data_IF_689040652662
#
_entry.id   IF_689040652662
#
_cell.length_a   1.000
_cell.length_b   1.000
_cell.length_c   1.000
_cell.angle_alpha   90.00
_cell.angle_beta   90.00
_cell.angle_gamma   90.00
#
_symmetry.space_group_name_H-M   'P 1'
#
loop_
_entity.id
_entity.type
_entity.pdbx_description
1 polymer ?
#
# COMPACT_ATOMS: atom_id res chain seq x y z
N UNK A 1 -14.99 35.05 34.19
CA UNK A 1 -16.22 34.60 33.87
C UNK A 1 -15.57 33.60 32.38
N UNK A 2 -15.16 32.74 32.59
CA UNK A 2 -14.28 32.09 31.14
C UNK A 2 -13.35 30.63 31.82
N UNK A 3 -14.84 29.63 32.22
CA UNK A 3 -14.22 28.22 32.42
C UNK A 3 -15.39 27.14 32.01
N UNK A 4 -16.74 27.78 31.14
CA UNK A 4 -17.35 26.63 31.15
C UNK A 4 -17.59 26.20 29.50
N UNK A 5 -16.87 26.79 29.08
CA UNK A 5 -16.94 26.38 27.00
C UNK A 5 -15.95 25.58 26.92
N UNK A 6 -15.06 25.21 27.59
CA UNK A 6 -13.70 23.90 26.89
C UNK A 6 -14.53 22.39 27.74
N UNK A 7 -15.07 22.55 28.30
CA UNK A 7 -15.76 21.19 28.78
C UNK A 7 -17.18 20.66 27.92
N UNK A 8 -17.48 21.48 27.47
CA UNK A 8 -18.72 21.09 26.18
C UNK A 8 -18.07 20.34 24.85
N UNK A 9 -17.12 20.68 24.45
CA UNK A 9 -16.41 20.51 23.28
C UNK A 9 -15.62 19.02 23.54
N UNK A 10 -15.39 18.39 24.52
CA UNK A 10 -14.62 17.17 24.33
C UNK A 10 -15.69 16.28 24.54
N UNK A 11 -16.71 16.89 25.04
CA UNK A 11 -18.52 15.89 25.40
C UNK A 11 -18.89 15.69 23.90
N UNK A 12 -18.31 16.05 22.97
CA UNK A 12 -19.21 16.20 21.63
C UNK A 12 -18.28 15.03 20.51
N UNK A 13 -17.31 14.48 21.31
CA UNK A 13 -16.34 13.92 20.39
C UNK A 13 -16.62 12.38 20.74
N UNK A 14 -17.20 12.17 21.68
CA UNK A 14 -17.60 10.53 22.50
C UNK A 14 -19.20 10.47 22.26
N UNK A 15 -19.90 11.42 21.77
CA UNK A 15 -21.38 11.11 21.84
C UNK A 15 -21.79 10.66 20.35
N UNK A 16 -21.74 8.97 19.83
CA UNK A 16 -22.82 8.88 18.66
C UNK A 16 -23.47 9.59 17.71
N UNK A 17 -22.44 9.89 16.70
CA UNK A 17 -23.43 9.74 15.57
C UNK A 17 -23.86 8.16 15.63
N UNK A 18 -25.14 7.71 15.85
CA UNK A 18 -25.96 6.82 15.49
C UNK A 18 -26.36 7.19 14.94
N UNK A 19 -26.01 6.82 13.96
CA UNK A 19 -27.00 6.61 12.19
C UNK A 19 -27.00 5.52 12.29
N UNK A 20 -28.12 4.60 12.72
CA UNK A 20 -28.64 3.09 12.95
C UNK A 20 -28.40 2.12 11.61
N UNK A 21 -27.20 2.30 11.55
CA UNK A 21 -26.44 1.20 10.49
C UNK A 21 -25.16 0.17 10.89
N UNK A 22 -24.30 0.75 11.95
CA UNK A 22 -23.09 0.24 12.10
C UNK A 22 -22.52 0.70 13.90
N UNK A 23 -22.70 0.26 14.70
CA UNK A 23 -22.03 0.02 16.06
C UNK A 23 -20.44 -0.05 15.31
N UNK A 24 -19.45 1.38 15.56
CA UNK A 24 -17.92 1.30 15.40
C UNK A 24 -17.42 1.38 16.39
N UNK A 25 -17.96 0.82 17.71
CA UNK A 25 -17.16 0.68 18.91
C UNK A 25 -16.04 -0.55 18.74
N UNK A 26 -15.24 -0.61 18.60
CA UNK A 26 -14.51 -1.97 18.75
C UNK A 26 -14.78 -2.83 19.97
N UNK A 27 -14.94 -4.12 20.09
CA UNK A 27 -15.00 -4.69 20.84
C UNK A 27 -14.06 -4.35 22.45
N UNK A 28 -15.16 -4.88 23.27
CA UNK A 28 -14.72 -4.85 24.89
C UNK A 28 -13.10 -5.03 25.55
N UNK A 29 -12.60 -4.70 26.41
CA UNK A 29 -11.75 -5.73 26.81
C UNK A 29 -11.42 -7.13 26.82
N UNK A 30 -13.07 -7.84 26.95
CA UNK A 30 -13.11 -9.33 27.15
C UNK A 30 -12.68 -10.01 25.76
N UNK A 31 -12.61 -9.60 24.70
CA UNK A 31 -12.33 -9.77 23.72
C UNK A 31 -11.44 -10.83 23.27
N UNK A 32 -11.96 -12.01 22.89
CA UNK A 32 -10.53 -12.85 22.80
C UNK A 32 -9.68 -12.91 22.26
N UNK A 33 -9.56 -12.00 20.96
CA UNK A 33 -8.19 -11.26 20.24
C UNK A 33 -7.38 -10.31 21.01
N UNK A 34 -7.99 -9.64 22.14
CA UNK A 34 -7.54 -8.98 23.11
C UNK A 34 -6.59 -9.63 24.11
N UNK A 35 -7.62 -10.63 24.74
CA UNK A 35 -7.06 -11.38 25.54
C UNK A 35 -6.12 -12.52 25.33
N UNK A 36 -5.90 -12.85 24.03
CA UNK A 36 -4.97 -13.99 23.44
C UNK A 36 -3.31 -13.03 22.69
N UNK A 37 -3.71 -11.77 23.00
CA UNK A 37 -2.65 -10.60 22.66
C UNK A 37 -1.73 -10.33 23.75
N UNK A 38 -2.70 -10.05 24.96
CA UNK A 38 -2.16 -9.57 26.12
C UNK A 38 -1.37 -10.69 26.82
N UNK A 39 -1.88 -11.90 27.16
CA UNK A 39 -1.43 -12.95 26.93
C UNK A 39 -0.11 -13.31 26.77
N UNK A 40 0.02 -13.26 25.69
CA UNK A 40 1.09 -13.78 24.54
C UNK A 40 2.24 -12.19 25.01
N UNK A 41 1.74 -11.16 25.21
CA UNK A 41 2.94 -10.10 25.39
C UNK A 41 3.38 -10.28 26.41
N UNK A 42 2.95 -10.72 27.50
CA UNK A 42 3.22 -11.12 28.99
C UNK A 42 4.44 -12.23 28.56
N UNK A 43 4.30 -13.06 27.73
CA UNK A 43 5.12 -13.93 27.62
C UNK A 43 6.45 -13.59 27.06
N UNK A 44 5.76 -12.69 25.98
CA UNK A 44 7.13 -12.23 25.56
C UNK A 44 6.80 -10.28 25.67
N UNK A 45 7.40 -9.68 26.38
CA UNK A 45 7.46 -8.36 26.88
C UNK A 45 8.23 -7.50 25.88
N UNK A 46 8.84 -8.01 25.18
CA UNK A 46 9.70 -7.26 24.30
C UNK A 46 9.97 -8.26 22.60
N UNK A 47 9.17 -8.11 22.04
CA UNK A 47 9.14 -9.57 20.89
C UNK A 47 9.90 -9.21 20.05
N UNK A 48 10.56 -9.83 19.42
CA UNK A 48 11.75 -9.71 18.12
C UNK A 48 10.39 -10.58 17.07
N UNK A 49 10.99 -9.33 16.10
CA UNK A 49 10.66 -9.35 14.84
C UNK A 49 9.87 -10.90 14.46
N UNK A 50 10.88 -11.78 14.48
CA UNK A 50 10.64 -13.47 14.36
C UNK A 50 9.67 -13.79 14.49
N UNK A 51 9.21 -13.06 16.15
CA UNK A 51 8.84 -14.00 17.20
C UNK A 51 7.11 -13.36 16.80
N UNK A 52 7.25 -11.90 16.61
CA UNK A 52 5.66 -11.62 15.88
C UNK A 52 5.32 -12.72 14.68
N UNK A 53 6.08 -13.05 13.89
CA UNK A 53 6.27 -13.48 12.14
C UNK A 53 5.65 -14.94 12.84
N UNK A 54 6.42 -15.88 13.92
CA UNK A 54 5.81 -16.84 13.99
C UNK A 54 4.76 -17.16 14.74
N UNK A 55 4.29 -16.10 15.69
CA UNK A 55 3.06 -16.17 16.89
C UNK A 55 1.76 -15.38 15.62
N UNK A 56 2.32 -15.15 14.34
CA UNK A 56 1.41 -14.75 13.04
C UNK A 56 0.82 -13.56 13.74
N UNK A 57 1.45 -12.29 14.16
CA UNK A 57 0.50 -11.05 14.47
C UNK A 57 1.23 -9.89 13.45
N UNK A 58 2.60 -10.34 13.38
CA UNK A 58 2.62 -9.32 11.67
C UNK A 58 1.58 -9.61 10.78
N UNK A 59 0.95 -10.46 9.96
CA UNK A 59 0.18 -10.33 8.89
C UNK A 59 -1.23 -11.42 9.94
N UNK A 60 -1.95 -10.75 10.80
CA UNK A 60 -3.19 -11.73 11.40
C UNK A 60 -4.12 -11.96 10.52
N UNK A 61 -4.43 -11.22 9.53
CA UNK A 61 -5.65 -11.74 8.55
C UNK A 61 -5.19 -12.75 7.69
N UNK A 62 -3.64 -13.12 7.41
CA UNK A 62 -3.30 -14.61 6.47
C UNK A 62 -3.71 -15.81 7.20
N UNK A 63 -4.03 -16.64 6.30
CA UNK A 63 -3.85 -18.14 6.51
C UNK A 63 -3.06 -18.63 7.77
N UNK A 64 -3.69 -19.84 8.08
CA UNK A 64 -2.30 -20.60 9.25
C UNK A 64 -1.73 -21.46 8.14
N UNK A 65 -0.66 -21.60 8.54
CA UNK A 65 0.37 -20.97 9.87
C UNK A 65 1.07 -19.72 9.66
N UNK A 66 1.00 -19.24 8.72
CA UNK A 66 1.31 -17.58 8.58
C UNK A 66 0.75 -16.45 9.13
N UNK A 67 -0.12 -16.25 9.51
CA UNK A 67 -1.08 -15.72 10.42
C UNK A 67 -1.89 -16.22 11.50
N UNK A 68 -2.78 -15.47 11.59
CA UNK A 68 -4.18 -16.40 12.49
C UNK A 68 -5.43 -16.50 12.06
N UNK A 69 -5.74 -16.21 10.73
CA UNK A 69 -6.83 -16.46 9.91
C UNK A 69 -7.96 -15.01 10.31
N UNK A 70 -7.52 -14.07 11.04
CA UNK A 70 -7.83 -13.23 11.81
C UNK A 70 -8.97 -12.29 11.00
N UNK A 71 -10.46 -12.57 11.31
CA UNK A 71 -11.47 -11.91 10.61
C UNK A 71 -11.58 -10.45 11.04
N UNK A 72 -12.24 -9.55 10.13
CA UNK A 72 -11.92 -8.12 10.05
C UNK A 72 -12.03 -7.65 11.60
N UNK A 73 -12.52 -8.06 12.36
CA UNK A 73 -12.54 -7.52 13.54
C UNK A 73 -11.31 -7.52 14.55
N UNK A 74 -11.42 -9.15 14.48
CA UNK A 74 -10.08 -9.30 15.02
C UNK A 74 -8.90 -9.12 15.08
N UNK A 75 -8.84 -8.33 13.67
CA UNK A 75 -7.16 -7.93 12.68
C UNK A 75 -7.59 -6.49 13.55
N UNK A 76 -8.61 -5.79 13.55
CA UNK A 76 -9.07 -4.17 14.15
C UNK A 76 -8.38 -4.51 15.64
N UNK A 77 -8.81 -5.12 16.09
CA UNK A 77 -8.93 -5.42 17.86
C UNK A 77 -7.04 -5.59 17.88
N UNK A 78 -6.59 -6.37 17.03
CA UNK A 78 -4.95 -6.73 17.16
C UNK A 78 -4.51 -6.04 16.89
N UNK A 79 -4.75 -5.40 16.01
CA UNK A 79 -4.10 -4.13 15.58
C UNK A 79 -3.95 -2.41 16.51
N UNK A 80 -4.90 -2.28 17.19
CA UNK A 80 -5.37 -1.74 18.30
C UNK A 80 -4.48 -1.43 19.22
N UNK A 81 -4.45 -3.24 19.86
CA UNK A 81 -3.48 -3.92 21.45
C UNK A 81 -1.85 -3.63 20.54
N UNK A 82 -1.60 -3.74 19.58
CA UNK A 82 -0.03 -3.56 19.06
C UNK A 82 0.46 -2.30 19.10
N UNK A 83 -0.55 -1.51 18.52
CA UNK A 83 -0.58 0.11 19.01
C UNK A 83 0.09 0.88 20.07
N UNK A 84 -1.34 0.12 21.07
CA UNK A 84 -1.01 0.58 22.68
C UNK A 84 -0.15 -0.10 23.43
N UNK A 85 0.33 -1.08 22.76
CA UNK A 85 1.46 -1.67 23.72
C UNK A 85 2.72 -0.79 23.20
N UNK A 86 3.00 -0.18 22.26
CA UNK A 86 4.51 0.31 21.58
C UNK A 86 5.21 -0.69 21.15
N UNK A 87 4.47 -1.52 20.08
CA UNK A 87 5.03 -3.21 19.68
C UNK A 87 5.66 -2.96 18.12
N UNK A 88 6.19 -2.54 17.26
CA UNK A 88 6.72 -2.34 15.66
C UNK A 88 6.74 -3.30 15.14
N UNK A 89 5.56 -3.44 14.25
CA UNK A 89 5.86 -4.96 13.29
C UNK A 89 6.81 -4.39 12.12
N UNK A 90 7.63 -5.25 11.68
CA UNK A 90 8.68 -5.17 10.99
C UNK A 90 8.25 -4.58 9.38
N UNK A 91 8.95 -3.52 8.53
CA UNK A 91 9.16 -2.67 7.64
C UNK A 91 8.86 -3.06 6.31
N UNK A 92 8.31 -4.23 5.74
CA UNK A 92 8.47 -5.13 4.47
C UNK A 92 7.54 -4.85 3.31
N UNK A 93 6.72 -3.34 3.49
CA UNK A 93 5.42 -3.12 2.79
C UNK A 93 5.49 -3.70 1.81
N UNK A 94 6.21 -4.17 0.30
CA UNK A 94 6.17 -4.78 -0.28
C UNK A 94 5.87 -6.03 -0.29
N UNK A 95 6.91 -6.51 0.71
CA UNK A 95 7.39 -8.36 1.21
C UNK A 95 5.69 -8.56 1.49
N UNK A 96 5.31 -8.14 2.56
CA UNK A 96 3.88 -8.34 3.45
C UNK A 96 2.86 -7.76 2.81
N UNK A 97 2.98 -6.34 2.13
CA UNK A 97 1.53 -6.00 1.32
C UNK A 97 1.13 -6.70 0.19
N UNK A 98 2.13 -7.17 -0.82
CA UNK A 98 2.16 -7.61 -2.45
C UNK A 98 2.76 -9.06 -2.92
N UNK A 99 3.74 -9.52 -2.55
CA UNK A 99 4.17 -10.19 -2.84
C UNK A 99 3.71 -11.42 -1.77
N UNK A 100 3.71 -11.51 -0.57
CA UNK A 100 2.96 -12.23 0.34
C UNK A 100 1.94 -13.15 -0.11
N UNK A 101 0.77 -12.01 -0.57
CA UNK A 101 -0.31 -12.40 -0.82
C UNK A 101 -0.22 -13.38 -1.36
N UNK A 102 0.29 -12.79 -2.64
CA UNK A 102 0.21 -13.16 -3.92
C UNK A 102 0.71 -14.79 -4.27
N UNK A 103 2.18 -15.49 -3.20
CA UNK A 103 2.55 -16.19 -3.37
C UNK A 103 1.44 -16.91 -2.17
N UNK A 104 0.82 -16.80 -1.37
CA UNK A 104 0.02 -17.37 -0.91
C UNK A 104 -1.34 -17.84 -1.58
N UNK A 105 -1.59 -16.90 -2.73
CA UNK A 105 -2.67 -17.26 -3.46
C UNK A 105 -2.34 -18.39 -4.70
N UNK A 106 -1.16 -18.21 -5.37
CA UNK A 106 -0.90 -19.09 -6.50
C UNK A 106 0.77 -19.88 -6.49
N UNK A 107 1.57 -19.32 -5.06
CA UNK A 107 2.93 -20.09 -4.96
C UNK A 107 2.53 -21.71 -4.47
N UNK A 108 3.79 -22.36 -5.05
CA UNK A 108 3.93 -23.73 -4.22
C UNK A 108 3.73 -23.90 -2.36
N UNK A 109 4.17 -24.77 -2.46
CA UNK A 109 4.40 -25.21 -0.66
C UNK A 109 5.55 -24.75 -0.29
N UNK A 110 6.05 -25.50 -1.41
CA UNK A 110 7.82 -25.37 -0.73
C UNK A 110 8.35 -23.72 -1.07
N UNK A 111 7.44 -22.82 -1.98
CA UNK A 111 7.81 -21.33 -1.90
C UNK A 111 7.25 -20.73 -0.71
N UNK A 112 6.12 -20.91 -0.42
CA UNK A 112 5.22 -20.50 0.93
C UNK A 112 6.60 -20.81 1.94
N UNK A 113 6.98 -22.49 2.26
CA UNK A 113 7.49 -22.99 3.17
C UNK A 113 9.15 -21.44 3.13
N UNK A 114 9.60 -21.63 2.23
CA UNK A 114 10.60 -20.95 2.12
C UNK A 114 11.07 -19.38 1.92
N UNK A 115 9.59 -18.86 2.23
CA UNK A 115 9.97 -17.75 1.66
C UNK A 115 8.43 -16.47 2.45
N UNK A 116 7.74 -17.20 3.17
CA UNK A 116 7.04 -16.46 3.78
C UNK A 116 7.64 -15.57 5.28
N UNK A 117 7.66 -17.01 5.86
CA UNK A 117 7.97 -16.61 7.14
C UNK A 117 9.84 -15.59 7.39
N UNK A 118 10.58 -15.87 6.58
CA UNK A 118 11.27 -14.56 6.72
C UNK A 118 11.04 -13.04 5.90
N UNK A 119 10.02 -12.99 5.04
CA UNK A 119 9.27 -11.84 4.34
C UNK A 119 8.66 -11.43 5.94
N UNK A 120 7.81 -12.15 6.12
CA UNK A 120 7.20 -11.50 7.51
C UNK A 120 8.05 -10.81 8.76
N UNK A 121 9.24 -12.11 9.29
CA UNK A 121 10.06 -11.40 9.64
C UNK A 121 10.89 -9.94 9.26
N UNK A 122 11.00 -9.88 8.25
CA UNK A 122 11.90 -8.75 7.81
C UNK A 122 13.24 -8.98 7.54
N UNK A 123 13.42 -10.44 7.59
CA UNK A 123 14.85 -10.60 7.98
C UNK A 123 15.46 -10.76 5.54
N UNK A 124 14.86 -10.51 4.72
CA UNK A 124 13.97 -10.89 3.80
C UNK A 124 13.86 -9.53 2.86
N UNK A 125 13.96 -8.47 2.61
CA UNK A 125 13.49 -7.24 2.15
C UNK A 125 13.03 -7.81 0.59
N UNK A 126 11.76 -7.10 0.55
CA UNK A 126 11.18 -7.68 -1.12
C UNK A 126 11.45 -6.08 -1.97
N UNK A 127 11.52 -6.25 -3.30
CA UNK A 127 11.11 -5.38 -3.85
C UNK A 127 9.77 -5.62 -5.33
N UNK A 128 9.63 -4.39 -6.12
CA UNK A 128 8.66 -5.19 -7.34
C UNK A 128 9.31 -4.64 -8.60
N UNK A 129 9.30 -5.53 -9.24
CA UNK A 129 10.37 -5.64 -11.17
C UNK A 129 9.02 -5.58 -11.87
N UNK A 130 8.32 -4.59 -11.86
CA UNK A 130 7.25 -4.51 -12.86
C UNK A 130 7.11 -3.76 -13.92
N UNK A 131 7.75 -2.48 -13.79
CA UNK A 131 7.53 -1.04 -14.83
C UNK A 131 8.29 -0.78 -15.45
N UNK A 132 8.82 -0.97 -16.16
CA UNK A 132 9.45 -0.57 -17.41
C UNK A 132 9.78 0.71 -17.80
N UNK A 133 10.79 1.46 -18.92
CA UNK A 133 10.87 2.64 -19.43
C UNK A 133 9.95 3.26 -20.44
N UNK A 134 9.16 1.98 -20.68
CA UNK A 134 8.02 2.04 -22.31
C UNK A 134 6.56 1.62 -21.66
N UNK A 135 6.72 1.04 -20.75
CA UNK A 135 5.57 0.47 -19.96
C UNK A 135 5.36 0.62 -18.69
N UNK A 136 4.63 1.80 -17.59
CA UNK A 136 4.12 2.14 -16.76
C UNK A 136 2.80 1.94 -16.63
N UNK A 137 1.74 2.99 -17.18
CA UNK A 137 0.26 2.34 -16.90
C UNK A 137 -0.52 1.57 -17.70
N UNK A 138 0.38 1.63 -18.97
CA UNK A 138 0.39 0.12 -19.78
C UNK A 138 1.10 -1.21 -19.46
N UNK A 139 0.99 -1.55 -18.36
CA UNK A 139 1.96 -2.40 -17.54
C UNK A 139 2.29 -3.94 -18.62
N UNK A 140 0.95 -4.19 -19.09
CA UNK A 140 1.05 -5.28 -20.08
C UNK A 140 1.86 -4.94 -21.23
N UNK A 141 1.96 -3.66 -21.79
CA UNK A 141 3.06 -3.83 -22.63
C UNK A 141 4.60 -3.90 -22.54
N UNK A 142 4.64 -4.41 -21.29
CA UNK A 142 6.60 -4.78 -20.60
C UNK A 142 7.05 -5.73 -21.65
N UNK A 143 8.42 -5.63 -21.89
CA UNK A 143 9.22 -6.35 -23.19
C UNK A 143 10.33 -7.04 -22.35
N UNK A 144 10.40 -6.88 -21.02
CA UNK A 144 11.63 -7.26 -20.30
C UNK A 144 11.07 -9.16 -20.50
N UNK A 145 12.09 -10.21 -20.99
CA UNK A 145 11.79 -11.52 -21.80
C UNK A 145 12.43 -12.42 -20.49
N UNK A 146 11.44 -13.82 -20.35
CA UNK A 146 11.90 -14.89 -19.69
C UNK A 146 11.88 -16.09 -20.73
N UNK A 147 13.24 -16.53 -20.91
CA UNK A 147 13.64 -17.57 -21.95
C UNK A 147 13.69 -19.08 -21.30
N UNK A 148 12.87 -20.55 -21.50
CA UNK A 148 13.40 -21.12 -20.79
C UNK A 148 14.26 -21.90 -21.33
N UNK A 149 15.56 -22.03 -20.27
CA UNK A 149 16.68 -22.92 -20.26
C UNK A 149 16.88 -23.83 -19.62
N UNK A 150 16.25 -25.20 -19.69
CA UNK A 150 16.63 -26.20 -18.97
C UNK A 150 15.90 -26.11 -17.38
N UNK A 151 16.15 -25.95 -16.18
CA UNK A 151 15.74 -25.98 -15.34
C UNK A 151 16.13 -24.74 -14.72
N UNK A 152 16.07 -23.32 -15.69
CA UNK A 152 16.61 -22.15 -15.24
C UNK A 152 15.45 -21.03 -16.31
N UNK A 153 15.30 -20.23 -16.18
CA UNK A 153 14.67 -19.32 -17.25
C UNK A 153 15.85 -18.24 -17.24
N UNK A 154 16.04 -17.69 -18.21
CA UNK A 154 17.18 -16.75 -18.85
C UNK A 154 16.14 -15.33 -19.23
N UNK A 155 16.37 -14.18 -18.59
CA UNK A 155 16.19 -13.62 -17.87
C UNK A 155 17.07 -11.97 -18.53
N UNK A 156 16.45 -11.26 -19.75
CA UNK A 156 16.91 -9.90 -20.24
C UNK A 156 15.60 -9.01 -20.57
N UNK A 157 16.42 -7.24 -19.82
CA UNK A 157 15.60 -6.14 -19.97
C UNK A 157 15.85 -5.47 -19.07
N UNK A 158 14.78 -4.49 -18.72
CA UNK A 158 15.56 -3.48 -17.90
C UNK A 158 13.82 -3.12 -16.98
N UNK A 159 14.14 -3.18 -15.71
CA UNK A 159 13.18 -2.59 -14.88
C UNK A 159 13.72 -1.05 -14.10
N UNK A 160 12.33 -0.21 -13.85
CA UNK A 160 12.45 1.28 -13.58
C UNK A 160 11.16 1.18 -12.59
N UNK A 161 12.12 2.20 -11.31
CA UNK A 161 10.66 3.04 -10.35
C UNK A 161 10.90 1.97 -9.29
N UNK A 162 12.12 1.13 -9.32
CA UNK A 162 11.48 -0.23 -8.37
C UNK A 162 12.43 0.32 -7.00
N UNK A 163 11.26 0.50 -5.54
CA UNK A 163 11.24 0.74 -4.69
C UNK A 163 12.43 -0.23 -4.01
N UNK A 164 13.31 0.52 -3.31
CA UNK A 164 14.10 -0.12 -2.08
C UNK A 164 14.65 -1.71 -3.02
N UNK A 165 14.90 -1.49 -4.42
CA UNK A 165 15.87 -2.78 -5.22
C UNK A 165 17.47 -2.91 -4.34
N UNK A 166 17.71 -1.76 -3.95
CA UNK A 166 19.33 -2.02 -3.43
C UNK A 166 19.40 -2.64 -1.91
N UNK A 167 18.42 -2.64 -1.43
CA UNK A 167 17.78 -3.62 -0.17
C UNK A 167 17.41 -4.55 -0.49
N UNK A 168 16.68 -5.45 -1.15
CA UNK A 168 15.98 -6.38 -1.56
C UNK A 168 16.64 -7.36 -1.78
N UNK A 169 16.14 -8.36 -1.17
CA UNK A 169 16.82 -9.99 -1.46
C UNK A 169 16.14 -10.58 -2.15
N UNK A 170 14.94 -10.47 -2.42
CA UNK A 170 13.85 -11.17 -3.39
C UNK A 170 13.04 -9.41 -4.16
N UNK A 171 13.08 -9.85 -5.78
CA UNK A 171 11.59 -9.29 -6.06
C UNK A 171 10.64 -10.12 -6.69
N UNK A 172 9.57 -9.55 -6.71
CA UNK A 172 8.55 -9.95 -7.69
C UNK A 172 8.58 -9.60 -8.83
N UNK A 173 9.03 -10.32 -10.44
CA UNK A 173 9.12 -9.84 -11.17
C UNK A 173 8.00 -10.07 -12.28
N UNK A 174 7.71 -9.44 -13.01
CA UNK A 174 7.12 -9.65 -14.45
C UNK A 174 7.92 -9.59 -15.32
N UNK A 175 7.74 -10.87 -16.33
CA UNK A 175 8.72 -10.88 -18.10
C UNK A 175 7.47 -11.74 -18.50
N UNK A 176 7.86 -11.24 -20.31
CA UNK A 176 7.37 -11.70 -21.32
C UNK A 176 8.25 -12.98 -21.71
N UNK A 177 7.48 -14.01 -21.12
CA UNK A 177 7.92 -15.83 -21.88
C UNK A 177 7.00 -16.15 -23.07
N UNK A 178 6.10 -15.69 -23.45
CA UNK A 178 5.21 -15.74 -24.80
C UNK A 178 5.57 -14.38 -25.45
N UNK A 179 6.50 -13.70 -26.72
CA UNK A 179 6.56 -12.83 -27.69
C UNK A 179 4.96 -12.46 -28.42
N UNK A 180 4.46 -14.21 -28.93
CA UNK A 180 3.76 -13.93 -30.15
C UNK A 180 2.37 -13.94 -29.53
N UNK A 181 2.13 -14.27 -28.30
CA UNK A 181 0.73 -14.19 -26.97
C UNK A 181 0.13 -12.57 -27.51
N UNK A 182 -1.01 -12.43 -27.30
CA UNK A 182 -1.80 -11.42 -27.09
C UNK A 182 -1.15 -10.67 -25.43
N UNK A 183 -0.95 -9.38 -25.48
CA UNK A 183 0.17 -8.74 -24.70
C UNK A 183 -0.37 -9.17 -23.35
N UNK A 184 -1.49 -9.37 -22.77
CA UNK A 184 -1.69 -10.05 -21.38
C UNK A 184 -1.88 -11.43 -21.12
N UNK A 185 -2.00 -12.19 -22.65
CA UNK A 185 -1.42 -13.67 -22.30
C UNK A 185 0.03 -14.21 -22.47
N UNK A 186 1.04 -13.61 -22.60
CA UNK A 186 1.99 -14.24 -22.78
C UNK A 186 3.19 -13.87 -21.44
N UNK A 187 2.92 -13.34 -20.36
CA UNK A 187 3.41 -12.82 -19.58
C UNK A 187 3.63 -14.12 -17.84
N UNK A 188 4.34 -14.20 -17.56
CA UNK A 188 4.80 -14.93 -16.36
C UNK A 188 5.49 -14.40 -15.09
N UNK A 189 5.27 -14.58 -14.21
CA UNK A 189 5.26 -13.69 -12.75
C UNK A 189 6.33 -15.12 -11.85
N UNK A 190 7.73 -14.45 -11.12
CA UNK A 190 8.86 -15.26 -10.86
C UNK A 190 8.87 -14.22 -9.67
N UNK A 191 9.58 -14.98 -9.06
CA UNK A 191 10.71 -15.17 -7.39
C UNK A 191 11.85 -14.78 -8.23
N UNK A 192 12.94 -13.09 -8.01
CA UNK A 192 13.90 -13.25 -8.65
C UNK A 192 14.83 -12.74 -7.60
N UNK A 193 15.95 -14.10 -7.53
CA UNK A 193 16.86 -13.54 -6.28
C UNK A 193 17.81 -11.94 -6.61
N UNK A 194 17.42 -11.17 -5.96
CA UNK A 194 18.68 -9.97 -6.22
C UNK A 194 19.95 -9.84 -6.65
N UNK A 195 20.54 -10.48 -5.88
CA UNK A 195 22.08 -11.03 -6.42
C UNK A 195 22.74 -12.00 -7.02
N UNK A 196 21.73 -12.15 -7.97
CA UNK A 196 21.69 -13.10 -9.29
C UNK A 196 22.75 -12.59 -10.02
N UNK A 197 23.63 -13.53 -10.57
CA UNK A 197 24.72 -12.62 -11.43
C UNK A 197 23.89 -12.56 -12.80
N UNK A 198 24.73 -11.23 -13.51
CA UNK A 198 24.11 -10.46 -14.50
C UNK A 198 23.16 -9.27 -14.31
N UNK A 199 22.51 -9.17 -12.54
CA UNK A 199 21.60 -8.35 -12.37
C UNK A 199 22.23 -6.80 -11.55
N UNK A 200 22.65 -6.32 -12.12
CA UNK A 200 22.37 -4.90 -11.74
C UNK A 200 21.39 -3.48 -11.33
N UNK A 201 22.01 -3.39 -9.97
CA UNK A 201 21.09 -2.25 -9.49
C UNK A 201 21.43 -0.63 -9.55
N UNK A 202 20.90 0.38 -10.27
CA UNK A 202 21.26 1.94 -10.12
C UNK A 202 20.26 2.43 -9.86
N UNK A 203 20.56 3.30 -8.44
CA UNK A 203 19.33 4.23 -7.90
C UNK A 203 19.29 5.74 -8.76
N UNK A 204 18.32 5.59 -8.95
CA UNK A 204 17.40 7.36 -9.37
C UNK A 204 17.55 8.15 -7.78
N UNK A 205 18.19 8.77 -8.26
CA UNK A 205 18.21 10.24 -7.51
C UNK A 205 16.85 11.11 -7.50
N UNK A 206 15.68 11.04 -6.80
CA UNK A 206 14.74 12.02 -6.68
C UNK A 206 14.68 13.38 -6.69
N UNK A 207 13.81 14.24 -7.16
CA UNK A 207 13.11 15.64 -6.42
C UNK A 207 13.81 15.78 -5.44
N UNK A 208 13.78 14.61 -4.15
CA UNK A 208 14.25 15.09 -2.88
C UNK A 208 15.26 14.85 -2.03
N UNK A 209 16.38 14.77 -3.35
CA UNK A 209 17.47 14.18 -3.23
C UNK A 209 18.03 12.91 -2.91
N UNK A 210 16.77 11.75 -2.63
CA UNK A 210 17.05 10.72 -2.40
C UNK A 210 16.81 9.62 -3.07
N UNK A 211 17.45 7.78 -3.14
CA UNK A 211 17.69 7.12 -4.00
C UNK A 211 16.87 6.02 -3.52
N UNK A 212 15.58 6.34 -3.26
CA UNK A 212 14.29 5.41 -2.94
C UNK A 212 13.75 4.39 -4.13
N UNK A 213 14.00 5.28 -5.33
CA UNK A 213 13.79 3.72 -6.52
C UNK A 213 15.24 3.55 -7.52
N UNK A 214 15.01 2.86 -8.13
CA UNK A 214 16.10 2.39 -8.57
C UNK A 214 15.72 2.21 -10.44
N UNK A 215 16.43 2.01 -11.24
CA UNK A 215 16.61 1.24 -12.37
C UNK A 215 16.91 -0.20 -11.98
N UNK A 216 16.85 -1.43 -12.40
CA UNK A 216 17.07 -2.95 -12.55
C UNK A 216 17.58 -3.32 -13.99
N UNK A 217 18.58 -3.47 -13.92
CA UNK A 217 19.57 -4.30 -15.65
C UNK A 217 18.99 -5.56 -15.37
N UNK A 218 18.77 -6.72 -16.18
CA UNK A 218 18.85 -7.76 -16.71
C UNK A 218 19.77 -8.18 -17.81
N UNK A 219 20.82 -8.71 -17.62
CA UNK A 219 22.08 -9.25 -18.72
C UNK A 219 22.11 -10.97 -17.98
N UNK A 220 21.11 -11.66 -19.32
CA UNK A 220 21.02 -13.17 -19.01
C UNK A 220 20.68 -13.61 -17.45
N UNK A 221 19.93 -12.76 -16.74
CA UNK A 221 19.97 -13.09 -15.21
C UNK A 221 19.15 -14.73 -15.26
N UNK A 222 20.26 -15.72 -14.49
CA UNK A 222 19.46 -17.00 -14.41
C UNK A 222 18.63 -17.11 -13.25
N UNK A 223 17.21 -17.71 -13.76
CA UNK A 223 16.39 -17.43 -12.25
C UNK A 223 15.96 -19.22 -12.39
N UNK A 224 16.03 -19.86 -10.80
CA UNK A 224 15.58 -21.27 -11.13
C UNK A 224 13.86 -21.07 -11.60
N UNK A 225 13.76 -22.09 -12.24
CA UNK A 225 12.41 -23.04 -12.78
C UNK A 225 11.54 -22.48 -11.51
N UNK A 226 12.19 -23.20 -10.31
CA UNK A 226 11.04 -23.61 -8.93
C UNK A 226 10.68 -22.49 -8.57
N UNK A 227 10.82 -21.00 -9.23
CA UNK A 227 10.53 -19.14 -9.12
C UNK A 227 9.60 -19.03 -9.95
N UNK A 228 9.45 -19.50 -10.65
CA UNK A 228 8.16 -19.61 -11.15
C UNK A 228 6.77 -19.27 -10.01
N UNK A 229 6.07 -18.08 -10.18
CA UNK A 229 4.97 -18.60 -9.30
C UNK A 229 3.36 -18.89 -10.31
N UNK A 230 2.42 -19.66 -9.68
CA UNK A 230 1.28 -19.97 -10.95
C UNK A 230 1.79 -20.98 -11.95
N UNK A 231 1.63 -20.55 -12.97
CA UNK A 231 1.68 -21.46 -14.36
C UNK A 231 2.43 -20.34 -15.45
N UNK A 232 3.00 -20.83 -16.56
CA UNK A 232 3.55 -20.06 -17.37
C UNK A 232 2.66 -19.51 -18.28
N UNK A 233 3.05 -18.43 -18.35
CA UNK A 233 1.65 -17.37 -19.36
C UNK A 233 0.42 -16.82 -18.65
N UNK A 234 0.39 -17.26 -17.28
CA UNK A 234 -0.63 -16.66 -16.36
C UNK A 234 -0.13 -15.50 -15.46
N UNK A 235 0.72 -14.99 -15.31
CA UNK A 235 1.50 -13.78 -14.52
C UNK A 235 0.52 -12.93 -14.65
N UNK A 236 -0.03 -12.06 -15.71
CA UNK A 236 -0.76 -11.21 -15.86
C UNK A 236 -2.26 -11.13 -14.56
N UNK A 237 -2.73 -12.08 -14.16
CA UNK A 237 -3.43 -12.84 -13.33
C UNK A 237 -3.15 -12.79 -11.97
N UNK A 238 -1.88 -13.08 -11.90
CA UNK A 238 -1.53 -12.64 -10.55
C UNK A 238 -0.84 -11.06 -10.12
N UNK A 239 -0.46 -10.53 -11.35
CA UNK A 239 -0.17 -9.52 -11.16
C UNK A 239 -1.50 -8.52 -10.87
N UNK A 240 -2.70 -9.19 -11.53
CA UNK A 240 -4.10 -8.16 -11.11
C UNK A 240 -4.32 -8.29 -9.26
N UNK A 241 -3.48 -9.56 -8.97
CA UNK A 241 -3.62 -9.65 -7.35
C UNK A 241 -2.41 -8.54 -6.48
N UNK A 242 -1.86 -8.60 -7.16
CA UNK A 242 -0.56 -8.11 -6.63
C UNK A 242 -0.99 -6.51 -6.28
N UNK A 243 -1.29 -5.95 -7.41
CA UNK A 243 -1.77 -4.44 -8.01
C UNK A 243 -3.25 -3.88 -6.75
N UNK A 244 -3.99 -5.33 -6.57
CA UNK A 244 -5.19 -5.21 -5.95
C UNK A 244 -4.60 -5.16 -4.74
N UNK A 245 -3.86 -5.42 -3.98
CA UNK A 245 -3.44 -5.79 -2.37
C UNK A 245 -2.53 -4.22 -2.51
N UNK A 246 -1.74 -3.68 -3.56
CA UNK A 246 -1.27 -2.66 -3.80
C UNK A 246 -1.86 -1.04 -3.29
N UNK A 247 -2.95 -1.36 -4.09
CA UNK A 247 -4.02 0.01 -3.83
C UNK A 247 -4.67 -0.04 -2.04
N UNK A 248 -4.57 -1.52 -1.73
CA UNK A 248 -5.63 -1.64 -0.59
C UNK A 248 -4.02 -1.14 0.72
N UNK A 249 -3.35 -1.17 0.22
CA UNK A 249 -1.79 -0.84 1.16
C UNK A 249 -1.37 0.56 1.04
N UNK A 250 -1.51 1.30 -0.36
CA UNK A 250 -0.96 2.35 -0.22
C UNK A 250 -1.77 3.53 -0.03
N UNK A 251 -2.93 3.00 0.52
CA UNK A 251 -4.01 3.37 0.73
C UNK A 251 -4.35 4.09 2.46
N UNK A 252 -3.61 3.75 3.22
CA UNK A 252 -3.60 3.71 4.88
C UNK A 252 -3.55 4.87 5.08
N UNK A 253 -3.61 5.24 6.46
CA UNK A 253 -4.31 6.74 7.06
C UNK A 253 -3.17 7.18 6.53
N UNK A 254 -1.74 7.71 7.06
CA UNK A 254 -1.19 8.53 6.85
C UNK A 254 -1.43 9.07 4.91
N UNK A 255 -0.19 10.44 5.26
CA UNK A 255 -0.70 11.25 4.20
C UNK A 255 0.16 10.74 2.88
N UNK A 256 1.10 9.65 2.96
CA UNK A 256 1.92 9.44 2.19
C UNK A 256 2.30 7.85 1.69
N UNK A 257 1.24 7.02 1.05
CA UNK A 257 1.03 6.40 0.62
C UNK A 257 0.76 5.33 2.14
N UNK A 258 -0.03 5.61 2.96
CA UNK A 258 -0.04 5.48 4.66
C UNK A 258 0.43 5.26 5.26
N UNK A 259 1.77 6.13 5.13
CA UNK A 259 2.32 6.26 6.02
C UNK A 259 2.89 8.16 6.25
N UNK A 260 3.51 8.51 7.20
CA UNK A 260 3.62 10.04 7.69
C UNK A 260 2.52 10.72 8.51
N UNK A 261 2.61 11.82 8.30
CA UNK A 261 1.80 12.99 8.99
C UNK A 261 0.06 12.53 8.64
N UNK A 262 -0.99 12.73 9.48
CA UNK A 262 -2.19 12.80 8.62
C UNK A 262 -2.83 14.19 9.18
N UNK A 263 -4.19 14.30 8.55
CA UNK A 263 -4.94 15.51 8.80
C UNK A 263 -5.11 16.15 10.39
N UNK A 264 -5.39 14.90 11.18
CA UNK A 264 -5.77 15.00 12.82
C UNK A 264 -3.98 15.62 13.06
N UNK A 265 -3.04 15.13 12.67
CA UNK A 265 -1.54 15.48 13.52
C UNK A 265 -1.17 17.50 13.25
N UNK A 266 -2.07 17.38 11.99
CA UNK A 266 -1.67 19.25 11.02
C UNK A 266 -2.60 19.65 12.70
N UNK A 267 -3.35 19.08 12.76
CA UNK A 267 -4.74 19.94 13.57
C UNK A 267 -4.41 19.94 15.27
N UNK A 268 -3.18 18.75 15.56
CA UNK A 268 -2.97 18.82 16.65
C UNK A 268 -1.45 19.95 16.78
N UNK A 269 -0.72 19.74 16.19
CA UNK A 269 0.59 20.93 15.94
C UNK A 269 0.16 22.10 15.95
N UNK A 270 -0.71 22.30 15.23
CA UNK A 270 -1.62 23.86 15.17
C UNK A 270 -1.54 24.28 16.86
N UNK A 271 -2.45 23.47 17.09
CA UNK A 271 -3.12 23.60 18.68
C UNK A 271 -2.22 23.46 19.88
N UNK A 272 -0.99 22.76 19.40
CA UNK A 272 0.05 22.53 20.04
C UNK A 272 1.13 24.10 20.36
N UNK A 273 1.13 24.77 19.18
CA UNK A 273 1.99 25.73 18.80
C UNK A 273 1.15 27.20 19.47
N UNK A 274 0.17 27.17 19.54
CA UNK A 274 -1.03 28.15 20.06
C UNK A 274 -0.76 29.30 19.38
N UNK A 275 -0.23 29.07 18.13
CA UNK A 275 -0.13 30.19 17.10
C UNK A 275 -1.34 30.67 16.47
N UNK A 276 -1.91 32.13 16.16
CA UNK A 276 -2.75 32.08 15.34
C UNK A 276 -2.77 31.86 13.88
N UNK A 277 -3.67 31.68 13.29
CA UNK A 277 -3.72 31.27 11.87
C UNK A 277 -4.57 32.30 11.49
N UNK A 278 -3.74 32.69 9.98
CA UNK A 278 -5.00 33.45 8.95
C UNK A 278 -5.80 33.19 8.77
N UNK A 279 -7.08 33.81 8.60
CA UNK A 279 -8.64 32.94 7.66
C UNK A 279 -8.38 31.70 6.84
N UNK A 280 -7.50 31.89 5.95
CA UNK A 280 -7.12 31.45 4.82
C UNK A 280 -6.37 29.73 5.30
N UNK A 281 -5.56 29.79 6.30
CA UNK A 281 -4.90 28.73 6.61
C UNK A 281 -5.66 28.31 7.20
N UNK A 282 -6.53 28.59 8.20
CA UNK A 282 -7.87 27.79 9.08
C UNK A 282 -9.01 27.19 8.03
N UNK A 283 -9.12 27.78 7.21
CA UNK A 283 -10.19 27.43 6.06
C UNK A 283 -9.29 26.29 5.28
N UNK A 284 -7.91 26.13 4.97
CA UNK A 284 -7.84 25.14 4.15
C UNK A 284 -7.07 23.89 5.30
N UNK A 285 -7.02 24.41 6.73
CA UNK A 285 -6.86 23.42 7.55
C UNK A 285 -8.40 22.40 7.59
N UNK A 286 -9.45 23.48 7.76
CA UNK A 286 -10.33 22.55 8.00
C UNK A 286 -10.92 21.82 6.73
N UNK A 287 -10.66 21.89 5.78
CA UNK A 287 -11.39 21.66 4.11
C UNK A 287 -9.77 20.12 4.11
N UNK A 288 -9.04 19.65 4.66
CA UNK A 288 -8.29 19.10 4.84
C UNK A 288 -8.24 18.12 5.87
N UNK A 289 -8.94 18.64 6.79
CA UNK A 289 -9.39 17.70 8.18
C UNK A 289 -10.77 16.77 7.56
N UNK A 290 -11.58 17.48 6.58
CA UNK A 290 -12.74 16.97 6.11
C UNK A 290 -12.43 16.23 5.55
N UNK A 291 -11.23 15.97 4.49
CA UNK A 291 -11.42 15.85 3.36
C UNK A 291 -10.65 13.87 4.43
N UNK A 292 -9.73 14.08 5.49
CA UNK A 292 -9.39 13.14 6.38
C UNK A 292 -10.41 12.22 6.96
N UNK A 293 -11.79 13.29 7.25
CA UNK A 293 -12.67 12.35 7.26
C UNK A 293 -13.67 11.75 6.35
N UNK A 294 -13.34 11.68 5.43
CA UNK A 294 -14.18 11.64 4.47
C UNK A 294 -13.05 10.04 4.06
N UNK A 295 -12.30 10.31 3.67
CA UNK A 295 -10.99 8.85 3.85
C UNK A 295 -11.50 7.78 5.19
N UNK A 296 -11.50 8.10 5.68
CA UNK A 296 -11.89 7.48 7.08
C UNK A 296 -12.92 7.10 7.14
N UNK A 297 -13.96 7.46 7.29
CA UNK A 297 -15.32 6.86 6.39
C UNK A 297 -15.73 5.86 5.27
N UNK A 298 -14.93 6.00 4.74
CA UNK A 298 -14.70 4.90 3.25
C UNK A 298 -14.02 3.80 3.79
N UNK A 299 -12.73 4.26 4.47
CA UNK A 299 -11.95 3.37 5.10
C UNK A 299 -13.20 2.51 6.05
N UNK A 300 -14.28 2.95 7.15
CA UNK A 300 -14.92 2.37 7.85
C UNK A 300 -15.99 1.26 6.98
N UNK A 301 -16.50 2.23 5.94
CA UNK A 301 -17.74 1.35 5.01
C UNK A 301 -16.75 0.18 4.33
N UNK A 302 -15.68 0.07 4.08
CA UNK A 302 -14.81 -1.44 3.24
C UNK A 302 -14.47 -2.47 4.53
N UNK A 303 -14.65 -1.69 5.73
CA UNK A 303 -14.18 -2.76 6.91
C UNK A 303 -16.29 -3.27 6.73
N UNK A 304 -16.98 -2.80 7.15
CA UNK A 304 -18.25 -3.11 7.39
C UNK A 304 -18.43 -3.75 6.03
N UNK A 305 -17.96 -3.89 4.41
CA UNK A 305 -18.45 -5.15 3.79
C UNK A 305 -17.59 -5.85 3.85
N UNK A 306 -16.54 -6.00 4.69
CA UNK A 306 -15.89 -7.42 4.59
C UNK A 306 -16.20 -8.07 5.70
N UNK A 307 -16.81 -7.11 6.72
CA UNK A 307 -17.55 -8.08 7.94
C UNK A 307 -18.47 -8.19 7.44
N UNK A 308 -19.22 -8.19 6.24
CA UNK A 308 -20.52 -8.92 5.75
C UNK A 308 -19.92 -9.80 4.74
N UNK A 309 -19.07 -10.57 4.80
CA UNK A 309 -18.44 -11.63 3.61
C UNK A 309 -18.13 -11.28 2.18
N UNK A 310 -18.13 -9.39 2.27
CA UNK A 310 -18.09 -9.24 0.74
C UNK A 310 -16.65 -8.69 0.72
N UNK A 311 -15.95 -9.26 -0.27
CA UNK A 311 -14.26 -8.68 -0.54
C UNK A 311 -14.19 -7.35 -0.98
N UNK A 312 -12.79 -6.64 -1.11
CA UNK A 312 -12.45 -5.69 -1.45
C UNK A 312 -12.87 -5.46 -2.99
N UNK A 313 -13.64 -4.60 -3.48
CA UNK A 313 -13.90 -4.30 -5.09
C UNK A 313 -13.07 -3.46 -5.69
N UNK A 314 -13.54 -2.93 -7.33
CA UNK A 314 -13.04 -1.51 -7.66
C UNK A 314 -13.40 -0.56 -6.78
N UNK A 315 -13.94 -0.32 -5.91
CA UNK A 315 -13.93 0.80 -4.85
C UNK A 315 -12.96 1.10 -3.96
N UNK A 316 -12.27 0.36 -3.91
CA UNK A 316 -10.46 0.76 -3.46
C UNK A 316 -9.65 1.79 -4.57
N UNK A 317 -10.60 1.86 -5.61
CA UNK A 317 -9.57 2.82 -6.70
C UNK A 317 -10.40 4.03 -6.59
N UNK A 318 -11.98 4.52 -5.83
CA UNK A 318 -12.31 5.27 -5.54
C UNK A 318 -11.10 5.93 -4.24
N UNK A 319 -11.29 5.21 -3.10
CA UNK A 319 -10.12 5.59 -1.83
C UNK A 319 -8.67 6.24 -2.12
N UNK A 320 -7.95 5.10 -2.90
CA UNK A 320 -6.42 5.81 -3.63
C UNK A 320 -6.88 6.89 -4.50
N UNK A 321 -7.53 7.40 -5.51
CA UNK A 321 -7.66 9.04 -6.22
C UNK A 321 -8.23 9.81 -4.96
N UNK A 322 -8.65 9.95 -4.12
CA UNK A 322 -8.90 10.60 -2.92
C UNK A 322 -8.10 10.52 -2.28
N UNK A 323 -7.05 9.29 -1.59
CA UNK A 323 -6.28 9.81 -0.63
C UNK A 323 -4.53 10.46 -1.18
N UNK A 324 -4.57 10.42 -2.45
CA UNK A 324 -3.02 10.56 -3.22
C UNK A 324 -3.18 12.49 -3.22
N UNK A 325 -4.63 12.97 -3.90
CA UNK A 325 -4.82 14.03 -3.51
C UNK A 325 -4.81 14.85 -2.03
N UNK A 326 -5.37 14.29 -1.18
CA UNK A 326 -5.26 14.46 0.39
C UNK A 326 -4.11 14.31 1.09
N UNK A 327 -3.21 13.67 0.37
CA UNK A 327 -1.96 14.08 0.86
C UNK A 327 -0.97 14.87 0.28
N UNK A 328 -1.26 15.24 -0.65
CA UNK A 328 -0.66 16.63 -1.49
C UNK A 328 -1.26 17.84 -0.40
N UNK A 329 -2.41 17.62 -0.55
CA UNK A 329 -3.25 18.83 0.81
C UNK A 329 -2.19 18.77 1.85
N UNK A 330 -2.15 17.70 2.49
CA UNK A 330 -1.84 17.60 3.97
C UNK A 330 0.02 18.14 4.07
N UNK A 331 0.61 17.44 2.83
CA UNK A 331 2.14 18.12 2.81
C UNK A 331 2.10 19.45 2.46
N UNK A 332 1.44 19.72 1.56
CA UNK A 332 1.29 21.22 0.57
C UNK A 332 1.01 22.27 2.32
N UNK A 333 -0.06 21.96 2.90
CA UNK A 333 -0.30 22.71 4.37
C UNK A 333 0.60 22.62 5.61
N UNK A 334 1.26 21.70 5.72
CA UNK A 334 2.30 21.17 6.90
C UNK A 334 3.39 22.04 6.49
N UNK A 335 4.28 22.33 4.73
CA UNK A 335 4.82 22.99 4.59
C UNK A 335 4.23 24.66 5.20
N UNK A 336 3.03 25.01 4.52
CA UNK A 336 2.89 26.66 4.83
C UNK A 336 2.83 26.79 6.36
N UNK A 337 2.44 25.68 7.12
CA UNK A 337 2.38 25.99 8.09
C UNK A 337 3.56 26.18 9.10
N UNK A 338 4.44 25.63 8.70
CA UNK A 338 6.14 25.47 8.36
C UNK A 338 6.99 27.01 8.42
N UNK A 339 6.16 27.73 7.33
CA UNK A 339 6.65 28.67 7.06
C UNK A 339 7.92 28.75 6.59
N UNK A 340 9.15 29.83 6.96
CA UNK A 340 10.60 29.69 6.38
C UNK A 340 10.78 28.00 6.51
N UNK A 341 10.89 27.72 7.95
CA UNK A 341 10.86 26.06 7.94
C UNK A 341 10.79 25.28 7.34
N UNK A 342 9.65 25.31 6.74
CA UNK A 342 8.87 24.27 5.73
C UNK A 342 9.46 24.61 3.75
N UNK A 343 10.70 25.40 3.55
CA UNK A 343 11.54 25.81 2.81
C UNK A 343 13.10 24.55 2.91
N UNK A 344 13.20 24.49 3.75
CA UNK A 344 14.41 23.68 4.31
C UNK A 344 13.80 21.80 3.84
N UNK A 345 14.80 21.74 3.24
CA UNK A 345 15.03 19.87 3.19
C UNK A 345 16.28 19.77 4.07
N UNK A 346 15.94 18.70 4.19
CA UNK A 346 17.53 18.13 5.51
C UNK A 346 18.10 17.41 4.48
N UNK A 347 19.43 17.99 4.29
CA UNK A 347 20.45 17.10 3.90
C UNK A 347 21.25 16.17 5.14
N UNK A 348 21.27 14.70 4.51
CA UNK A 348 22.34 14.16 5.85
C UNK A 348 21.78 12.25 5.14
N UNK A 349 22.54 11.84 5.70
CA UNK A 349 22.74 9.98 5.06
C UNK A 349 21.88 9.43 6.23
N UNK A 350 20.63 9.97 6.15
CA UNK A 350 19.90 9.10 7.33
C UNK A 350 18.12 9.36 6.65
N UNK A 351 18.26 10.18 5.53
CA UNK A 351 17.23 10.43 4.73
C UNK A 351 15.45 9.95 4.44
N UNK A 352 15.84 8.86 4.56
CA UNK A 352 14.45 8.21 3.52
C UNK A 352 14.45 7.29 4.23
N UNK A 353 14.61 6.34 5.39
CA UNK A 353 13.76 4.90 6.17
C UNK A 353 13.32 5.69 7.33
N UNK A 354 13.52 6.83 7.99
CA UNK A 354 13.03 7.56 9.03
C UNK A 354 12.00 7.99 9.03
N UNK A 355 11.08 8.07 7.57
CA UNK A 355 9.81 7.77 7.37
C UNK A 355 8.84 7.41 8.55
N UNK A 356 9.16 6.30 8.77
CA UNK A 356 8.20 5.38 10.10
C UNK A 356 8.95 6.24 11.46
N UNK A 357 9.63 6.86 11.89
CA UNK A 357 9.82 7.73 12.95
C UNK A 357 9.23 8.55 13.91
N UNK A 358 8.27 9.60 12.85
CA UNK A 358 7.59 10.80 13.18
C UNK A 358 8.29 11.88 12.62
N UNK A 359 7.58 12.63 12.17
CA UNK A 359 7.59 13.75 10.57
C UNK A 359 8.04 15.11 11.99
N UNK A 360 9.69 15.21 11.72
CA UNK A 360 10.36 16.52 12.08
C UNK A 360 10.16 17.68 11.05
N UNK A 361 10.00 18.92 11.97
CA UNK A 361 9.90 19.91 11.05
C UNK A 361 10.32 20.47 9.67
N UNK A 362 11.21 20.24 9.61
CA UNK A 362 12.11 20.01 8.70
C UNK A 362 12.05 19.00 7.47
N UNK A 363 11.22 17.93 7.73
CA UNK A 363 10.66 16.80 6.33
C UNK A 363 9.52 17.22 6.26
N UNK A 364 8.64 18.33 6.01
CA UNK A 364 7.40 19.22 5.33
C UNK A 364 8.24 19.44 3.96
N UNK A 365 9.39 20.02 3.52
CA UNK A 365 9.75 20.45 2.42
C UNK A 365 9.91 19.01 1.55
N UNK A 366 10.79 18.16 1.74
CA UNK A 366 10.63 16.80 1.29
C UNK A 366 9.78 16.01 0.92
N UNK A 367 8.52 15.76 2.26
CA UNK A 367 6.85 15.38 2.24
C UNK A 367 6.30 16.01 0.74
N UNK A 368 6.48 17.21 0.77
CA UNK A 368 5.64 17.98 -0.05
C UNK A 368 6.43 17.80 -1.65
N UNK A 369 7.76 17.85 -2.05
CA UNK A 369 8.18 16.95 -3.13
C UNK A 369 7.91 15.40 -3.34
N UNK A 370 8.24 14.96 -2.12
CA UNK A 370 7.73 13.67 -2.09
C UNK A 370 6.26 12.78 -3.11
N UNK A 371 5.72 14.33 -2.01
CA UNK A 371 3.90 13.85 -2.34
C UNK A 371 3.81 13.81 -4.05
N UNK A 372 4.48 14.25 -4.96
CA UNK A 372 3.93 14.59 -6.50
C UNK A 372 4.67 12.80 -6.95
N UNK A 373 4.80 12.12 -6.17
CA UNK A 373 4.58 10.51 -6.83
C UNK A 373 3.40 9.93 -6.04
N UNK A 374 2.32 10.24 -5.83
CA UNK A 374 1.11 9.54 -5.08
C UNK A 374 0.62 9.62 -6.13
N UNK A 375 0.53 10.52 -6.91
CA UNK A 375 -0.55 10.70 -8.29
C UNK A 375 -0.43 9.69 -9.37
N UNK A 376 0.61 9.10 -9.21
CA UNK A 376 1.25 8.63 -10.32
C UNK A 376 1.64 7.12 -9.60
N UNK A 377 2.39 6.65 -8.55
CA UNK A 377 2.22 5.36 -8.22
C UNK A 377 1.32 4.21 -8.11
N UNK A 378 1.39 3.36 -7.92
CA UNK A 378 0.08 2.30 -7.48
C UNK A 378 -1.22 2.78 -8.33
N UNK A 379 -1.07 3.35 -9.66
CA UNK A 379 -1.61 3.04 -10.88
C UNK A 379 -1.98 4.72 -10.61
N UNK A 380 -1.50 5.53 -11.73
CA UNK A 380 -1.95 7.39 -11.72
C UNK A 380 -3.78 7.27 -11.60
N UNK A 381 -3.56 8.67 -11.02
CA UNK A 381 -5.18 9.15 -10.93
C UNK A 381 -6.43 9.28 -12.11
N UNK A 382 -5.43 8.85 -13.46
CA UNK A 382 -6.08 8.79 -15.09
C UNK A 382 -7.00 7.21 -14.53
N UNK A 383 -6.15 6.37 -14.46
CA UNK A 383 -5.96 4.84 -14.15
C UNK A 383 -6.82 4.61 -13.03
N UNK A 384 -7.16 5.38 -12.02
CA UNK A 384 -7.94 5.10 -10.59
C UNK A 384 -9.06 5.82 -11.23
N UNK A 385 -9.41 7.08 -12.20
CA UNK A 385 -10.59 7.18 -12.80
C UNK A 385 -11.21 6.36 -13.58
N UNK A 386 -10.26 5.72 -14.69
CA UNK A 386 -11.03 4.93 -15.47
C UNK A 386 -11.65 3.22 -14.87
N UNK A 387 -11.13 2.97 -13.73
CA UNK A 387 -11.30 1.90 -13.27
C UNK A 387 -12.67 1.93 -12.44
N UNK A 388 -13.08 3.54 -12.14
CA UNK A 388 -13.89 3.84 -11.40
C UNK A 388 -15.21 4.10 -12.42
N UNK A 389 -14.93 4.97 -13.18
CA UNK A 389 -15.66 4.80 -14.23
C UNK A 389 -16.32 3.58 -15.04
N UNK A 390 -15.09 2.51 -15.42
CA UNK A 390 -15.78 1.10 -15.66
C UNK A 390 -16.54 0.16 -15.22
N UNK A 391 -15.71 -0.03 -13.69
CA UNK A 391 -16.39 -0.87 -12.87
C UNK A 391 -16.85 -0.59 -11.63
N UNK A 392 -16.77 0.48 -11.36
CA UNK A 392 -18.05 1.17 -10.10
C UNK A 392 -18.86 1.42 -10.89
N UNK A 393 -18.72 2.52 -12.05
CA UNK A 393 -20.46 3.38 -12.38
C UNK A 393 -20.50 2.55 -14.10
N UNK A 394 -19.83 1.58 -14.56
CA UNK A 394 -20.57 0.96 -15.49
C UNK A 394 -20.27 1.26 -17.00
N UNK A 395 -19.76 2.58 -16.98
CA UNK A 395 -19.68 3.02 -18.14
C UNK A 395 -18.88 2.87 -19.49
N UNK A 396 -19.03 3.13 -20.49
CA UNK A 396 -18.37 1.66 -21.52
C UNK A 396 -16.33 2.60 -21.85
N UNK A 397 -16.08 1.20 -21.96
CA UNK A 397 -14.71 1.19 -22.16
C UNK A 397 -14.56 2.47 -22.86
N UNK A 398 -13.32 3.04 -22.47
CA UNK A 398 -12.63 4.08 -23.96
C UNK A 398 -12.05 2.94 -25.59
N UNK A 399 -12.54 2.87 -26.38
CA UNK A 399 -12.45 2.77 -27.59
C UNK A 399 -10.51 2.53 -27.83
N UNK A 400 -10.31 1.30 -27.83
CA UNK A 400 -8.95 0.78 -27.60
C UNK A 400 -7.98 1.69 -29.29
N UNK A 401 -7.06 2.17 -29.17
CA UNK A 401 -6.23 2.39 -30.45
C UNK A 401 -6.23 1.68 -31.63
N UNK A 402 -6.50 0.33 -31.20
CA UNK A 402 -5.97 -0.94 -32.20
C UNK A 402 -7.51 -1.12 -32.85
N UNK A 403 -8.67 -0.48 -32.98
CA UNK A 403 -9.94 -0.57 -33.74
C UNK A 403 -10.36 -2.42 -33.44
N UNK A 404 -9.86 -2.69 -32.24
CA UNK A 404 -10.35 -4.16 -32.64
C UNK A 404 -11.53 -4.58 -31.01
N UNK A 405 -11.82 -3.78 -30.46
CA UNK A 405 -13.03 -4.44 -29.81
C UNK A 405 -14.50 -3.78 -29.94
N UNK A 406 -15.39 -4.45 -31.05
CA UNK A 406 -16.91 -4.34 -30.92
C UNK A 406 -17.50 -4.00 -30.03
N UNK A 407 -18.65 -2.95 -29.87
CA UNK A 407 -19.38 -2.60 -28.42
C UNK A 407 -19.96 -3.69 -27.92
N UNK A 408 -19.09 -3.59 -26.83
CA UNK A 408 -19.54 -4.84 -25.27
C UNK A 408 -21.00 -4.90 -25.28
N UNK A 409 -21.55 -6.30 -25.09
CA UNK A 409 -22.83 -6.42 -25.12
C UNK A 409 -23.43 -5.35 -23.11
N UNK A 410 -24.12 -4.14 -23.88
CA UNK A 410 -24.87 -3.54 -22.54
C UNK A 410 -25.31 -4.86 -21.38
N UNK A 411 -24.75 -4.97 -20.31
CA UNK A 411 -25.46 -5.57 -19.30
C UNK A 411 -27.42 -5.18 -18.84
N UNK A 412 -28.38 -6.36 -19.07
CA UNK A 412 -29.20 -5.70 -18.97
C UNK A 412 -29.30 -5.23 -17.64
N UNK A 413 -30.01 -3.95 -17.21
CA UNK A 413 -30.27 -3.04 -16.05
C UNK A 413 -30.81 -4.27 -15.39
N UNK A 414 -30.61 -3.97 -13.44
CA UNK A 414 -30.78 -5.06 -13.03
C UNK A 414 -32.57 -4.25 -12.88
N UNK A 415 -33.64 -4.70 -12.77
CA UNK A 415 -34.98 -4.57 -12.46
C UNK A 415 -35.02 -4.58 -10.68
N UNK A 416 -34.84 -3.51 -10.20
CA UNK A 416 -35.12 -3.43 -9.35
C UNK A 416 -37.03 -3.87 -9.08
N UNK A 417 -37.33 -5.07 -8.35
CA UNK A 417 -37.79 -5.33 -7.39
C UNK A 417 -38.29 -4.90 -6.48
N UNK A 418 -39.64 -4.58 -6.07
CA UNK A 418 -40.38 -3.38 -4.95
C UNK A 418 -40.04 -4.55 -4.06
#
# INVERSE_FOLDING_TARGET
>A
MTSHTSAKFQAVTRRSLRCGLVDLALPDDRHPARVAWRAWLDEHPDPTPRQLAEAGYVAPHWPRPWGLGAGPVDQLVIDEEIRAAGVHRPSNQIGIGWAGPTIIHAGTEEQKQRYLLPLLAGEEIWCQLFSEPGAGSDLAGLTTRAVRDGDEWVVSGQKVWTSLAHLAAFGILLARTDPDAPKHRGISYFICPMQAPGLTVRPIVDMTGDHSFNEVFFDDVRIPAANLVGEVNQGWTLAKVTLGNERVSLSGEGALWGMGPTADDLVREVRTAARPLSPLLRQRLAQVWAEGEVLRLIRLRTIGAALSGRSPGPEASVRKALADLHGQHVMELGKDLAGAGGMLVASGPGGTHDVLGGWPALAWGKGHSFARALTIGGGTSEVQRNIVAERVLGLPHEPGLDGATGPSPVAPARKNTT
#
